data_IF_640365929905
#
_entry.id   IF_640365929905
#
_cell.length_a   1.000
_cell.length_b   1.000
_cell.length_c   1.000
_cell.angle_alpha   90.00
_cell.angle_beta   90.00
_cell.angle_gamma   90.00
#
_symmetry.space_group_name_H-M   'P 1'
#
loop_
_entity.id
_entity.type
_entity.pdbx_description
1 polymer ?
#
# COMPACT_ATOMS: atom_id res chain seq x y z
N UNK A 1 4.63 0.00 -26.02
CA UNK A 1 5.86 -0.22 -26.45
C UNK A 1 6.48 -1.71 -26.97
N UNK A 2 7.35 -1.32 -27.53
CA UNK A 2 8.15 -2.51 -28.15
C UNK A 2 8.52 -3.30 -26.68
N UNK A 3 8.61 -4.39 -26.74
CA UNK A 3 8.65 -5.39 -25.57
C UNK A 3 10.00 -6.42 -25.68
N UNK A 4 10.53 -6.11 -27.21
CA UNK A 4 11.81 -7.12 -28.00
C UNK A 4 12.66 -6.71 -27.15
N UNK A 5 13.15 -5.48 -26.41
CA UNK A 5 14.16 -5.60 -25.30
C UNK A 5 14.32 -6.89 -24.27
N UNK A 6 12.93 -7.16 -24.04
CA UNK A 6 13.00 -8.13 -22.96
C UNK A 6 13.96 -9.28 -23.33
N UNK A 7 13.34 -9.63 -24.49
CA UNK A 7 13.83 -11.10 -25.17
C UNK A 7 15.41 -11.10 -25.73
N UNK A 8 15.92 -9.90 -25.65
CA UNK A 8 17.44 -9.58 -26.73
C UNK A 8 18.54 -9.53 -25.16
N UNK A 9 17.79 -8.68 -24.02
CA UNK A 9 19.33 -8.20 -23.44
C UNK A 9 19.19 -9.92 -22.40
N UNK A 10 20.40 -9.59 -21.67
CA UNK A 10 20.77 -10.43 -21.02
C UNK A 10 20.62 -10.19 -19.54
N UNK A 11 19.93 -11.42 -19.08
CA UNK A 11 18.96 -11.48 -17.87
C UNK A 11 19.73 -10.55 -16.63
N UNK A 12 20.74 -10.38 -15.97
CA UNK A 12 21.61 -9.83 -15.33
C UNK A 12 20.75 -7.90 -15.42
N UNK A 13 21.23 -7.38 -16.25
CA UNK A 13 21.35 -6.19 -16.71
C UNK A 13 19.80 -5.69 -17.09
N UNK A 14 19.18 -6.64 -17.82
CA UNK A 14 17.64 -6.31 -17.56
C UNK A 14 16.97 -6.22 -16.42
N UNK A 15 17.39 -7.27 -15.45
CA UNK A 15 16.68 -7.37 -14.13
C UNK A 15 17.18 -6.30 -13.15
N UNK A 16 18.59 -6.01 -12.80
CA UNK A 16 18.71 -4.45 -13.00
C UNK A 16 18.25 -3.12 -13.29
N UNK A 17 17.96 -2.91 -14.47
CA UNK A 17 17.20 -1.95 -14.80
C UNK A 17 15.73 -2.13 -14.55
N UNK A 18 15.64 -3.01 -14.00
CA UNK A 18 13.85 -2.86 -14.32
C UNK A 18 13.59 -2.91 -12.03
N UNK A 19 14.52 -3.81 -11.48
CA UNK A 19 14.74 -3.38 -10.06
C UNK A 19 15.23 -2.21 -9.64
N UNK A 20 15.71 -1.40 -10.20
CA UNK A 20 16.78 0.05 -9.30
C UNK A 20 15.47 0.77 -9.27
N UNK A 21 14.58 1.81 -10.57
CA UNK A 21 13.31 2.71 -10.08
C UNK A 21 12.64 1.93 -8.70
N UNK A 22 12.01 0.22 -8.71
CA UNK A 22 12.03 -0.15 -7.80
C UNK A 22 12.24 -0.23 -6.47
N UNK A 23 13.58 -0.02 -6.00
CA UNK A 23 14.22 -0.74 -5.13
C UNK A 23 14.26 1.52 -4.54
N UNK A 24 14.60 2.21 -5.83
CA UNK A 24 14.66 4.07 -4.97
C UNK A 24 13.20 4.07 -4.65
N UNK A 25 12.48 3.40 -5.25
CA UNK A 25 10.68 3.64 -4.67
C UNK A 25 10.59 3.59 -3.60
N UNK A 26 11.41 2.30 -3.23
CA UNK A 26 10.96 1.80 -1.61
C UNK A 26 11.63 2.13 -1.05
N UNK A 27 13.05 2.70 -1.39
CA UNK A 27 13.93 3.69 -0.42
C UNK A 27 13.38 5.29 -0.02
N UNK A 28 12.35 5.79 -1.23
CA UNK A 28 11.70 7.00 -0.53
C UNK A 28 10.32 6.92 0.35
N UNK A 29 9.86 5.67 0.18
CA UNK A 29 8.71 5.37 1.07
C UNK A 29 9.32 4.94 2.40
N UNK A 30 10.07 4.25 2.46
CA UNK A 30 10.95 4.15 3.70
C UNK A 30 11.42 5.37 4.56
N UNK A 31 11.68 6.26 3.68
CA UNK A 31 12.57 8.13 4.13
C UNK A 31 11.51 8.34 4.88
N UNK A 32 10.44 8.30 3.93
CA UNK A 32 9.09 9.44 4.37
C UNK A 32 8.55 8.88 5.67
N UNK A 33 8.27 7.17 5.66
CA UNK A 33 7.91 6.54 7.23
C UNK A 33 8.97 7.11 8.51
N UNK A 34 10.22 7.19 8.32
CA UNK A 34 11.73 8.14 9.03
C UNK A 34 11.33 8.97 9.63
N UNK A 35 10.62 9.89 8.66
CA UNK A 35 10.54 11.14 8.64
C UNK A 35 9.51 11.73 9.91
N UNK A 36 8.64 10.82 8.75
CA UNK A 36 7.41 10.65 9.62
C UNK A 36 6.75 10.40 11.33
N UNK A 37 7.71 9.69 12.09
CA UNK A 37 8.20 9.18 13.34
C UNK A 37 8.59 9.85 13.56
N UNK A 38 9.97 10.72 12.96
CA UNK A 38 10.79 11.71 13.54
C UNK A 38 10.11 12.75 14.41
N UNK A 39 8.93 13.30 13.20
CA UNK A 39 8.25 14.84 14.00
C UNK A 39 7.26 14.05 14.70
N UNK A 40 6.67 13.07 14.69
CA UNK A 40 5.99 12.63 15.53
C UNK A 40 6.09 12.37 16.95
N UNK A 41 7.56 11.65 17.18
CA UNK A 41 8.17 12.00 18.20
C UNK A 41 8.48 13.19 19.30
N UNK A 42 8.65 14.12 18.16
CA UNK A 42 8.71 15.54 18.77
C UNK A 42 7.45 16.19 18.99
N UNK A 43 6.26 15.81 19.04
CA UNK A 43 5.24 16.06 19.28
C UNK A 43 5.02 15.78 21.23
N UNK A 44 4.98 14.35 21.50
CA UNK A 44 4.82 14.01 22.99
C UNK A 44 5.42 12.53 22.87
N UNK A 45 5.65 12.01 23.66
CA UNK A 45 5.54 10.10 23.77
C UNK A 45 4.33 9.53 24.01
N UNK A 46 3.56 10.27 23.85
CA UNK A 46 2.09 9.60 24.02
C UNK A 46 1.60 8.96 22.28
N UNK A 47 2.13 10.62 21.80
CA UNK A 47 2.02 10.67 20.20
C UNK A 47 2.61 9.57 19.54
N UNK A 48 4.02 9.15 19.62
CA UNK A 48 4.99 7.98 19.43
C UNK A 48 4.24 6.42 19.85
N UNK A 49 4.00 6.42 21.03
CA UNK A 49 2.98 5.13 21.62
C UNK A 49 1.58 4.71 20.73
N UNK A 50 1.18 6.03 20.26
CA UNK A 50 -0.24 5.79 19.46
C UNK A 50 0.30 5.89 17.92
N UNK A 51 1.11 6.17 18.14
CA UNK A 51 1.71 5.86 16.18
C UNK A 51 2.13 4.25 15.73
N UNK A 52 2.91 3.59 16.96
CA UNK A 52 3.48 2.96 17.13
C UNK A 52 2.38 1.55 17.39
N UNK A 53 1.50 1.65 18.12
CA UNK A 53 -0.05 1.10 18.10
C UNK A 53 -0.60 0.95 16.94
N UNK A 54 -1.10 1.78 16.24
CA UNK A 54 -1.58 2.02 14.80
C UNK A 54 -0.82 1.72 13.67
N UNK A 55 0.71 1.17 13.79
CA UNK A 55 1.38 0.83 12.63
C UNK A 55 0.95 -0.64 12.07
N UNK A 56 0.80 -1.63 13.02
CA UNK A 56 0.99 -2.91 12.63
C UNK A 56 -0.57 -3.17 11.76
N UNK A 57 -1.32 -2.55 12.29
CA UNK A 57 -3.02 -2.23 11.25
C UNK A 57 -2.64 -1.71 9.97
N UNK A 58 -2.05 -0.20 10.46
CA UNK A 58 -1.42 0.58 8.83
C UNK A 58 -0.55 -0.75 7.66
N UNK A 59 0.11 -1.38 8.46
CA UNK A 59 1.14 -2.09 7.78
C UNK A 59 0.29 -3.19 6.74
N UNK A 60 -0.43 -4.21 8.08
CA UNK A 60 -1.45 -5.00 7.35
C UNK A 60 -2.29 -4.40 6.09
N UNK A 61 -3.21 -3.22 5.96
CA UNK A 61 -3.85 -3.03 5.50
C UNK A 61 -2.75 -2.17 3.80
N UNK A 62 -1.59 -2.02 4.23
CA UNK A 62 -1.00 -1.58 3.03
C UNK A 62 -0.62 -2.87 2.51
N UNK A 63 -0.16 -4.23 3.03
CA UNK A 63 0.04 -5.52 2.86
C UNK A 63 -0.97 -5.99 1.86
N UNK A 64 -2.66 -6.38 2.16
CA UNK A 64 -3.11 -6.76 1.64
C UNK A 64 -3.07 -5.61 -0.05
N UNK A 65 -3.18 -4.26 0.23
CA UNK A 65 -3.02 -3.77 -1.14
C UNK A 65 -2.30 -3.84 -2.02
N UNK A 66 -0.86 -4.05 -1.33
CA UNK A 66 0.10 -4.42 -2.74
C UNK A 66 -0.20 -5.73 -3.04
N UNK A 67 -0.15 -7.15 -1.89
CA UNK A 67 -0.75 -8.19 -2.73
C UNK A 67 -1.57 -8.56 -3.75
N UNK A 68 -2.62 -7.67 -3.54
CA UNK A 68 -4.29 -7.13 -4.69
C UNK A 68 -3.08 -6.41 -5.79
N UNK A 69 -2.64 -5.51 -5.48
CA UNK A 69 -1.84 -5.07 -6.96
C UNK A 69 -1.14 -5.93 -7.45
N UNK A 70 -0.41 -6.69 -6.91
CA UNK A 70 0.69 -7.72 -7.61
C UNK A 70 -0.28 -8.95 -8.01
N UNK A 71 -1.57 -9.17 -7.77
CA UNK A 71 -2.53 -10.76 -8.10
C UNK A 71 -2.82 -10.07 -9.64
N UNK A 72 -3.59 -8.35 -9.84
CA UNK A 72 -3.78 -8.02 -11.01
C UNK A 72 -2.52 -7.73 -11.89
N UNK A 73 -1.69 -7.26 -11.30
CA UNK A 73 -0.44 -7.82 -12.45
C UNK A 73 0.03 -8.82 -13.14
N UNK A 74 -0.60 -9.84 -12.05
CA UNK A 74 0.27 -11.32 -12.88
C UNK A 74 -0.81 -11.60 -13.84
N UNK A 75 -2.33 -11.42 -14.07
CA UNK A 75 -3.27 -10.92 -14.76
C UNK A 75 -3.18 -10.83 -16.46
N UNK A 76 -2.66 -9.60 -16.16
CA UNK A 76 -2.12 -8.78 -16.95
C UNK A 76 -1.14 -9.12 -17.81
N UNK A 77 -0.17 -9.56 -16.57
CA UNK A 77 1.42 -10.12 -17.75
C UNK A 77 0.98 -11.28 -18.01
N UNK A 78 0.17 -11.80 -18.04
CA UNK A 78 -0.37 -13.53 -18.57
C UNK A 78 -0.55 -13.14 -19.58
N UNK A 79 -1.98 -12.23 -20.15
CA UNK A 79 -2.93 -11.83 -21.10
C UNK A 79 -1.52 -11.47 -21.84
N UNK A 80 -1.21 -10.27 -21.94
CA UNK A 80 -0.11 -9.75 -22.30
C UNK A 80 0.87 -10.48 -23.09
N UNK A 81 1.61 -11.49 -22.48
CA UNK A 81 2.18 -12.57 -22.90
C UNK A 81 1.50 -13.36 -23.75
N UNK A 82 0.44 -13.35 -23.77
CA UNK A 82 -0.51 -14.35 -24.76
C UNK A 82 -0.76 -13.72 -26.01
N UNK A 83 -0.24 -12.46 -26.25
CA UNK A 83 -1.39 -11.41 -26.97
C UNK A 83 -2.79 -10.93 -27.06
N UNK A 84 -3.34 -10.89 -25.76
CA UNK A 84 -4.54 -11.41 -25.95
C UNK A 84 -4.98 -9.80 -25.62
N UNK A 85 -4.77 -8.64 -25.89
CA UNK A 85 -5.10 -7.46 -25.67
C UNK A 85 -6.27 -7.02 -25.17
N UNK A 86 -7.45 -7.67 -25.47
CA UNK A 86 -9.03 -7.40 -24.93
C UNK A 86 -8.84 -8.09 -23.76
N UNK A 87 -7.86 -9.00 -23.11
CA UNK A 87 -8.18 -9.38 -22.00
C UNK A 87 -7.42 -8.85 -21.10
N UNK A 88 -6.41 -7.92 -21.68
CA UNK A 88 -5.68 -6.98 -21.09
C UNK A 88 -5.98 -6.19 -20.02
N UNK A 89 -7.10 -5.17 -21.46
CA UNK A 89 -7.72 -4.27 -20.88
C UNK A 89 -8.89 -4.39 -20.08
N UNK A 90 -9.42 -5.97 -20.01
CA UNK A 90 -10.92 -6.29 -19.28
C UNK A 90 -9.69 -6.46 -17.95
N UNK A 91 -9.08 -7.08 -17.49
CA UNK A 91 -8.27 -7.19 -16.71
C UNK A 91 -7.81 -6.28 -15.40
N UNK A 92 -7.35 -4.85 -16.53
CA UNK A 92 -6.93 -3.45 -15.93
C UNK A 92 -8.39 -2.83 -15.50
N UNK A 93 -8.52 -3.12 -16.44
CA UNK A 93 -10.06 -2.21 -15.43
C UNK A 93 -10.95 -3.09 -14.62
N UNK A 94 -11.07 -4.24 -14.85
CA UNK A 94 -12.06 -4.94 -13.29
C UNK A 94 -11.28 -4.86 -12.26
N UNK A 95 -9.69 -5.32 -12.66
CA UNK A 95 -8.90 -4.95 -11.38
C UNK A 95 -9.06 -3.45 -10.58
N UNK A 96 -8.55 -2.93 -11.71
CA UNK A 96 -8.80 -0.72 -10.40
C UNK A 96 -10.17 -0.87 -10.54
N UNK A 97 -11.07 -1.28 -10.44
CA UNK A 97 -12.78 -1.43 -9.91
C UNK A 97 -12.86 -2.21 -8.89
N UNK A 98 -12.39 -3.52 -9.32
CA UNK A 98 -12.11 -4.30 -7.37
C UNK A 98 -11.20 -3.49 -6.38
N UNK A 99 -10.13 -2.72 -7.00
CA UNK A 99 -8.97 -2.12 -6.17
C UNK A 99 -10.03 -0.79 -5.30
N UNK A 100 -10.41 -0.01 -5.80
CA UNK A 100 -11.79 0.60 -5.55
C UNK A 100 -12.16 0.01 -4.14
N UNK A 101 -13.48 -0.86 -4.28
CA UNK A 101 -14.14 -1.91 -3.73
C UNK A 101 -13.19 -2.36 -2.71
N UNK A 102 -12.60 -2.56 -2.70
CA UNK A 102 -11.62 -3.44 -1.44
C UNK A 102 -10.89 -2.60 -0.81
N UNK A 103 -10.27 -1.35 -1.28
CA UNK A 103 -9.90 -0.28 -0.85
C UNK A 103 -10.87 0.71 0.02
N UNK A 104 -12.45 0.47 -0.45
CA UNK A 104 -13.37 1.47 0.35
C UNK A 104 -13.78 0.35 1.42
N UNK A 105 -13.42 -1.18 1.09
CA UNK A 105 -14.13 -1.98 2.24
C UNK A 105 -13.09 -2.24 3.63
N UNK A 106 -11.77 -1.63 3.34
CA UNK A 106 -10.47 -1.71 3.96
C UNK A 106 -10.10 -0.51 5.06
N UNK A 107 -10.76 0.74 4.45
CA UNK A 107 -11.05 1.92 4.67
C UNK A 107 -12.18 1.99 6.05
N UNK A 108 -13.17 1.47 5.74
CA UNK A 108 -14.39 1.56 6.43
C UNK A 108 -14.05 0.32 7.70
N UNK A 109 -13.80 -0.94 7.51
CA UNK A 109 -13.27 -2.15 8.30
C UNK A 109 -12.10 -1.30 9.34
N UNK A 110 -11.27 -0.63 8.81
CA UNK A 110 -10.31 -0.29 9.34
C UNK A 110 -10.94 1.20 10.90
N UNK A 111 -11.31 1.82 10.33
CA UNK A 111 -11.89 3.29 10.93
C UNK A 111 -13.13 2.70 12.35
N UNK A 112 -13.83 1.37 11.74
CA UNK A 112 -14.55 1.02 12.56
C UNK A 112 -13.70 0.10 13.95
N UNK A 113 -12.88 -0.82 12.99
CA UNK A 113 -12.16 -2.29 14.28
C UNK A 113 -11.13 -1.50 15.03
N UNK A 114 -10.41 -0.07 14.84
CA UNK A 114 -9.19 0.65 15.18
C UNK A 114 -9.80 1.27 16.81
N UNK A 115 -10.57 1.82 17.08
CA UNK A 115 -10.74 2.02 18.56
C UNK A 115 -10.87 0.58 19.38
N UNK A 116 -11.68 -0.11 19.15
CA UNK A 116 -11.52 -1.66 19.91
C UNK A 116 -10.31 -2.32 19.80
N UNK A 117 -9.46 -1.90 19.06
CA UNK A 117 -8.30 -2.54 18.90
C UNK A 117 -6.81 -1.94 19.86
N UNK A 118 -6.88 -0.81 19.82
CA UNK A 118 -6.58 -0.01 20.70
C UNK A 118 -6.63 0.44 21.82
N UNK A 119 -7.86 0.22 22.32
CA UNK A 119 -8.40 -0.51 23.65
C UNK A 119 -8.09 -1.38 24.45
N UNK A 120 -7.74 -2.69 23.33
CA UNK A 120 -7.15 -4.20 24.07
C UNK A 120 -5.79 -4.03 24.29
N UNK A 121 -5.06 -2.60 23.71
CA UNK A 121 -3.70 -3.04 24.25
C UNK A 121 -3.44 -1.81 25.14
N UNK A 122 -4.07 -0.95 25.37
CA UNK A 122 -3.73 0.13 26.39
C UNK A 122 -4.68 0.63 27.12
N UNK A 123 -4.67 0.85 28.16
CA UNK A 123 -5.62 1.84 29.52
C UNK A 123 -5.78 3.03 29.12
N UNK A 124 -4.68 3.44 28.71
CA UNK A 124 -4.24 4.96 28.65
C UNK A 124 -5.40 5.98 27.50
N UNK A 125 -6.20 6.59 28.19
CA UNK A 125 -7.08 7.53 27.70
C UNK A 125 -6.26 8.58 26.80
N UNK A 126 -4.92 9.19 26.87
CA UNK A 126 -4.53 10.49 26.05
C UNK A 126 -4.22 9.25 24.42
N UNK A 127 -3.33 8.27 24.88
CA UNK A 127 -3.12 7.11 23.87
C UNK A 127 -3.59 6.90 23.03
N UNK A 128 -5.10 6.45 23.65
CA UNK A 128 -6.19 5.69 22.89
C UNK A 128 -6.96 7.01 22.07
N UNK A 129 -7.19 8.74 22.43
CA UNK A 129 -7.81 9.19 21.79
C UNK A 129 -6.67 9.94 20.49
N UNK A 130 -5.52 9.66 20.74
CA UNK A 130 -4.31 10.14 19.74
C UNK A 130 -4.35 9.17 18.68
N UNK A 131 -4.20 7.74 18.93
CA UNK A 131 -4.45 6.74 18.19
C UNK A 131 -5.51 6.61 17.27
N UNK A 132 -6.57 6.60 17.64
CA UNK A 132 -8.18 6.65 17.23
C UNK A 132 -7.96 8.29 16.12
N UNK A 133 -7.99 9.27 16.36
CA UNK A 133 -7.20 10.60 15.46
C UNK A 133 -6.74 10.45 14.45
N UNK A 134 -5.61 9.83 15.01
CA UNK A 134 -4.41 9.46 14.08
C UNK A 134 -4.92 8.46 12.77
N UNK A 135 -5.22 7.25 13.22
CA UNK A 135 -5.62 6.45 12.44
C UNK A 135 -6.88 6.69 12.04
N UNK A 136 -8.23 7.44 12.21
CA UNK A 136 -9.02 7.91 11.14
C UNK A 136 -8.61 8.57 10.16
N UNK A 137 -8.13 9.82 10.10
CA UNK A 137 -7.09 10.59 9.41
C UNK A 137 -6.67 9.45 8.02
N UNK A 138 -5.45 8.60 8.81
CA UNK A 138 -4.41 7.67 7.55
C UNK A 138 -5.58 6.85 6.73
N UNK A 139 -6.42 6.09 7.20
CA UNK A 139 -7.21 5.57 6.82
C UNK A 139 -8.39 6.11 5.99
N UNK A 140 -8.98 6.83 6.18
CA UNK A 140 -9.71 7.94 5.42
C UNK A 140 -8.85 7.52 3.95
N UNK A 141 -8.20 8.12 3.70
CA UNK A 141 -7.04 8.07 2.33
C UNK A 141 -6.94 6.61 2.08
N UNK A 142 -7.11 5.57 2.26
CA UNK A 142 -6.32 4.80 2.37
C UNK A 142 -7.13 3.92 1.14
N UNK A 143 -8.12 4.21 0.57
CA UNK A 143 -8.36 4.12 -0.35
C UNK A 143 -7.94 4.61 -1.74
N UNK A 144 -7.95 5.66 -1.37
CA UNK A 144 -6.47 6.71 -2.90
C UNK A 144 -5.36 5.73 -2.65
N UNK A 145 -5.05 5.83 -1.71
CA UNK A 145 -3.57 4.84 -1.59
C UNK A 145 -3.63 3.34 -2.22
N UNK A 146 -4.89 3.05 -1.80
CA UNK A 146 -4.96 1.52 -2.72
C UNK A 146 -5.18 1.60 -4.69
N UNK A 147 -5.69 2.81 -4.91
CA UNK A 147 -5.98 2.50 -5.75
C UNK A 147 -4.50 2.90 -6.60
N UNK A 148 -3.57 4.15 -6.03
CA UNK A 148 -2.27 4.12 -6.40
C UNK A 148 -1.26 2.95 -6.34
N UNK A 149 -1.44 2.17 -5.58
CA UNK A 149 -0.38 1.26 -5.24
C UNK A 149 -1.27 0.68 -6.65
N UNK A 150 -2.46 0.15 -6.93
CA UNK A 150 -2.49 -0.96 -8.16
C UNK A 150 -2.34 0.02 -9.39
N UNK A 151 -1.94 1.15 -9.29
CA UNK A 151 -1.63 1.54 -10.59
C UNK A 151 -0.06 1.58 -10.92
N UNK A 152 0.54 1.75 -9.66
CA UNK A 152 2.20 1.42 -9.63
C UNK A 152 2.45 0.26 -10.01
N UNK A 153 1.42 -1.32 -9.55
CA UNK A 153 1.78 -2.68 -9.81
C UNK A 153 1.54 -3.03 -11.25
N UNK A 154 0.03 -2.14 -12.14
CA UNK A 154 0.01 -2.36 -13.47
C UNK A 154 0.96 -1.99 -14.63
#
# INVERSE_FOLDING_TARGET
MDQTFMKEKKILPLVLSMALPMIISMAVNSLYNIIDSFFVAKVSENAMTALSLVYPIQNLVNSIAVGFGVGINAVVAFHLGAGEMQNVDRATTYGLFLSFIHGLILTVFSIFSMPYFVKMLTTDTDVINLAVMYSTIVFSFSTIVNIGIAFEKI
#
